data_IF_673267753831
#
_entry.id   IF_673267753831
#
_cell.length_a   1.000
_cell.length_b   1.000
_cell.length_c   1.000
_cell.angle_alpha   90.00
_cell.angle_beta   90.00
_cell.angle_gamma   90.00
#
_symmetry.space_group_name_H-M   'P 1'
#
loop_
_entity.id
_entity.type
_entity.pdbx_description
1 polymer ?
#
# COMPACT_ATOMS: atom_id res chain seq x y z
N UNK A 1 1.28 -8.39 -40.10
CA UNK A 1 1.30 -8.14 -41.58
C UNK A 1 0.32 -8.71 -42.30
N UNK A 2 -0.67 -7.09 -42.68
CA UNK A 2 -1.41 -7.08 -42.89
C UNK A 2 -1.15 -7.29 -44.52
N UNK A 3 -2.06 -8.03 -45.37
CA UNK A 3 -2.37 -8.87 -46.32
C UNK A 3 -3.51 -7.84 -46.85
N UNK A 4 -3.28 -7.07 -47.76
CA UNK A 4 -4.22 -6.50 -48.53
C UNK A 4 -5.06 -7.49 -49.42
N UNK A 5 -6.27 -8.11 -49.29
CA UNK A 5 -6.53 -8.70 -50.23
C UNK A 5 -7.65 -7.77 -51.34
N UNK A 6 -6.71 -7.45 -52.16
CA UNK A 6 -7.25 -6.70 -53.37
C UNK A 6 -8.82 -7.50 -54.14
N UNK A 7 -10.03 -7.20 -54.26
CA UNK A 7 -10.62 -7.58 -55.28
C UNK A 7 -10.76 -7.23 -56.27
N UNK A 8 -10.98 -7.58 -57.50
CA UNK A 8 -10.76 -7.02 -59.04
C UNK A 8 -11.90 -7.20 -59.22
N UNK A 9 -12.99 -5.57 -59.45
CA UNK A 9 -13.98 -5.50 -60.42
C UNK A 9 -13.74 -4.86 -61.99
N UNK A 10 -13.84 -5.82 -62.80
CA UNK A 10 -13.49 -4.90 -64.37
C UNK A 10 -12.57 -4.05 -63.88
N UNK A 11 -11.20 -4.50 -63.83
CA UNK A 11 -9.87 -4.07 -64.16
C UNK A 11 -9.11 -3.13 -63.39
N UNK A 12 -9.67 -2.54 -62.08
CA UNK A 12 -9.46 -1.60 -61.33
C UNK A 12 -9.91 -2.14 -59.88
N UNK A 13 -8.63 -1.94 -59.21
CA UNK A 13 -8.64 -1.93 -57.61
C UNK A 13 -9.63 -1.08 -57.18
N UNK A 14 -10.62 -1.84 -56.31
CA UNK A 14 -11.39 -0.91 -55.02
C UNK A 14 -11.22 -1.15 -54.20
N UNK A 15 -10.78 0.08 -53.22
CA UNK A 15 -10.41 0.49 -52.08
C UNK A 15 -11.27 -0.08 -51.04
N UNK A 16 -11.21 -0.82 -50.64
CA UNK A 16 -12.44 -1.47 -49.65
C UNK A 16 -11.93 -0.76 -48.16
N UNK A 17 -12.79 -0.19 -47.34
CA UNK A 17 -12.84 0.40 -45.83
C UNK A 17 -13.30 -0.46 -45.15
N UNK A 18 -12.17 -1.22 -43.79
CA UNK A 18 -12.31 -2.08 -42.93
C UNK A 18 -13.41 -1.39 -41.96
N UNK A 19 -13.16 -0.11 -41.58
CA UNK A 19 -13.43 0.73 -40.68
C UNK A 19 -13.49 2.22 -40.63
N UNK A 20 -14.36 2.72 -40.71
CA UNK A 20 -15.02 4.29 -40.69
C UNK A 20 -14.32 4.78 -39.10
N UNK A 21 -13.58 6.09 -39.87
CA UNK A 21 -13.25 6.79 -38.73
C UNK A 21 -13.93 7.96 -38.66
N UNK A 22 -13.52 8.79 -37.65
CA UNK A 22 -14.29 9.83 -37.38
C UNK A 22 -13.89 11.39 -38.49
N UNK A 23 -12.65 11.14 -39.25
CA UNK A 23 -12.13 11.95 -40.06
C UNK A 23 -13.18 11.64 -41.28
N UNK A 24 -13.67 10.36 -41.39
CA UNK A 24 -13.64 9.78 -42.87
C UNK A 24 -15.69 10.09 -42.69
N UNK A 25 -15.79 10.24 -41.43
CA UNK A 25 -17.42 10.94 -41.27
C UNK A 25 -17.63 12.40 -41.30
N UNK A 26 -16.39 13.33 -41.19
CA UNK A 26 -16.26 14.50 -41.25
C UNK A 26 -16.40 15.15 -42.87
N UNK A 27 -15.04 14.52 -43.76
CA UNK A 27 -15.21 14.69 -44.60
C UNK A 27 -15.98 14.39 -45.70
N UNK A 28 -16.50 13.30 -45.30
CA UNK A 28 -17.56 12.32 -46.07
C UNK A 28 -16.23 11.58 -47.41
N UNK A 29 -15.28 11.20 -47.18
CA UNK A 29 -14.61 10.20 -47.46
C UNK A 29 -14.88 9.11 -47.51
N UNK A 30 -15.96 8.41 -47.08
CA UNK A 30 -16.09 7.29 -47.31
C UNK A 30 -17.16 7.19 -47.72
N UNK A 31 -17.64 7.94 -49.19
CA UNK A 31 -18.58 8.21 -50.41
C UNK A 31 -18.16 7.40 -51.16
N UNK A 32 -18.95 6.58 -52.05
CA UNK A 32 -18.44 6.04 -52.79
C UNK A 32 -17.17 4.60 -52.57
N UNK A 33 -16.82 4.21 -51.52
CA UNK A 33 -16.05 3.03 -50.85
C UNK A 33 -16.66 2.07 -50.90
N UNK A 34 -16.03 1.15 -51.19
CA UNK A 34 -16.63 -0.40 -51.01
C UNK A 34 -16.50 -0.59 -49.13
N UNK A 35 -17.53 -1.41 -48.50
CA UNK A 35 -16.95 -1.88 -47.40
C UNK A 35 -16.29 -3.18 -47.38
N UNK A 36 -15.63 -3.69 -46.75
CA UNK A 36 -15.56 -5.39 -46.35
C UNK A 36 -16.60 -5.78 -45.60
N UNK A 37 -16.86 -6.92 -46.52
CA UNK A 37 -17.79 -7.68 -46.41
C UNK A 37 -17.42 -8.60 -44.92
N UNK A 38 -18.33 -8.62 -43.67
CA UNK A 38 -18.17 -9.49 -42.83
C UNK A 38 -18.58 -11.19 -42.88
N UNK A 39 -17.71 -12.06 -43.04
CA UNK A 39 -17.99 -13.02 -42.80
C UNK A 39 -18.15 -13.52 -41.55
N UNK A 40 -20.14 -13.83 -41.15
CA UNK A 40 -20.45 -13.78 -40.02
C UNK A 40 -20.68 -15.57 -39.28
N UNK A 41 -19.89 -16.49 -40.50
CA UNK A 41 -19.92 -17.87 -40.25
C UNK A 41 -18.26 -18.04 -39.84
N UNK A 42 -17.10 -17.07 -39.99
CA UNK A 42 -16.31 -17.19 -39.14
C UNK A 42 -16.04 -16.75 -37.91
N UNK A 43 -15.63 -18.09 -36.93
CA UNK A 43 -14.93 -17.85 -35.64
C UNK A 43 -14.38 -16.57 -35.30
N UNK A 44 -14.49 -15.91 -34.99
CA UNK A 44 -13.52 -14.72 -33.97
C UNK A 44 -12.30 -15.43 -33.54
N UNK A 45 -11.47 -14.66 -33.40
CA UNK A 45 -9.87 -15.25 -33.41
C UNK A 45 -10.14 -15.59 -32.03
N UNK A 46 -9.00 -16.48 -32.10
CA UNK A 46 -9.27 -17.22 -30.39
C UNK A 46 -7.98 -16.17 -29.75
N UNK A 47 -8.53 -15.60 -28.49
CA UNK A 47 -7.53 -14.64 -28.15
C UNK A 47 -7.55 -15.78 -26.55
N UNK A 48 -6.20 -15.98 -26.34
CA UNK A 48 -5.98 -16.63 -25.04
C UNK A 48 -5.06 -15.64 -24.44
N UNK A 49 -6.48 -15.25 -23.08
CA UNK A 49 -6.02 -14.42 -22.16
C UNK A 49 -5.07 -14.38 -21.58
N UNK A 50 -3.78 -13.89 -21.09
CA UNK A 50 -3.35 -14.43 -19.52
C UNK A 50 -4.31 -14.82 -18.47
N UNK A 51 -3.35 -15.70 -17.82
CA UNK A 51 -3.85 -15.85 -16.51
C UNK A 51 -3.29 -15.25 -14.99
N UNK A 52 -3.53 -14.32 -14.21
CA UNK A 52 -3.03 -13.66 -13.00
C UNK A 52 -2.04 -15.22 -12.31
N UNK A 53 -1.64 -14.25 -11.79
CA UNK A 53 -0.50 -14.62 -10.66
C UNK A 53 -1.62 -15.02 -9.49
N UNK A 54 -1.69 -16.16 -9.18
CA UNK A 54 -2.53 -16.98 -7.94
C UNK A 54 -2.28 -15.91 -6.28
N UNK A 55 -0.78 -15.67 -6.32
CA UNK A 55 -0.57 -14.12 -5.66
C UNK A 55 -0.99 -13.29 -5.40
N UNK A 56 -0.94 -12.02 -6.67
CA UNK A 56 -1.82 -11.22 -7.45
C UNK A 56 -3.43 -11.15 -7.24
N UNK A 57 -4.22 -12.13 -7.40
CA UNK A 57 -5.75 -12.62 -7.32
C UNK A 57 -6.10 -13.13 -5.64
N UNK A 58 -4.97 -13.76 -4.67
CA UNK A 58 -5.00 -13.23 -3.87
C UNK A 58 -5.03 -11.92 -2.77
N UNK A 59 -3.94 -11.37 -3.30
CA UNK A 59 -3.93 -9.86 -2.94
C UNK A 59 -5.15 -9.29 -3.42
N UNK A 60 -5.53 -8.62 -4.48
CA UNK A 60 -7.18 -8.53 -4.72
C UNK A 60 -8.10 -8.84 -4.35
N UNK A 61 -8.17 -10.14 -4.21
CA UNK A 61 -9.39 -10.82 -3.16
C UNK A 61 -8.77 -9.93 -1.48
N UNK A 62 -8.07 -9.87 -1.30
CA UNK A 62 -7.71 -9.06 0.32
C UNK A 62 -8.49 -7.85 0.16
N UNK A 63 -7.48 -7.24 -0.79
CA UNK A 63 -8.45 -5.53 -1.22
C UNK A 63 -9.96 -5.62 -1.12
N UNK A 64 -10.89 -6.50 -2.01
CA UNK A 64 -11.89 -6.39 -2.16
C UNK A 64 -13.01 -6.58 -0.94
N UNK A 65 -12.02 -7.41 0.27
CA UNK A 65 -12.85 -7.81 1.14
C UNK A 65 -12.59 -6.64 2.34
N UNK A 66 -11.21 -5.12 2.30
CA UNK A 66 -11.37 -4.56 3.08
C UNK A 66 -12.32 -3.52 2.67
N UNK A 67 -12.72 -2.96 1.39
CA UNK A 67 -13.41 -1.83 0.18
C UNK A 67 -14.52 -2.92 1.01
N UNK A 68 -15.45 -3.62 1.19
CA UNK A 68 -16.67 -4.49 1.43
C UNK A 68 -16.84 -4.38 3.08
N UNK A 69 -15.46 -4.23 3.77
CA UNK A 69 -16.02 -3.25 5.18
C UNK A 69 -16.17 -2.06 4.71
N UNK A 70 -15.95 -1.35 4.25
CA UNK A 70 -15.60 0.12 4.12
C UNK A 70 -14.50 1.08 4.74
N UNK A 71 -13.29 0.33 4.23
CA UNK A 71 -12.65 0.47 4.29
C UNK A 71 -11.69 1.36 3.09
N UNK A 72 -11.22 2.39 2.88
CA UNK A 72 -11.07 3.43 1.98
C UNK A 72 -9.10 3.02 1.64
N UNK A 73 -8.56 2.68 0.53
CA UNK A 73 -7.35 2.56 0.22
C UNK A 73 -6.75 3.17 0.32
N UNK A 74 -5.11 3.67 1.09
CA UNK A 74 -4.49 4.54 0.72
C UNK A 74 -3.24 4.24 0.39
N UNK A 75 -2.86 5.07 -0.22
CA UNK A 75 -1.10 4.83 -0.70
C UNK A 75 0.00 5.11 -0.70
N UNK A 76 1.07 4.56 -0.70
CA UNK A 76 2.48 5.48 -0.37
C UNK A 76 3.19 5.17 -1.60
N UNK A 77 4.85 5.69 -2.06
CA UNK A 77 5.60 5.25 -2.43
C UNK A 77 6.54 4.14 -2.00
N UNK A 78 7.37 3.41 -2.68
CA UNK A 78 8.07 2.28 -2.42
C UNK A 78 9.53 2.96 -1.40
N UNK A 79 10.34 4.09 -1.81
CA UNK A 79 10.98 5.06 -1.46
C UNK A 79 10.95 5.81 -0.63
N UNK A 80 10.36 6.00 0.72
CA UNK A 80 10.45 6.73 1.88
C UNK A 80 11.69 7.27 2.58
N UNK A 81 11.32 8.40 3.41
CA UNK A 81 12.76 8.78 3.65
C UNK A 81 12.65 8.59 5.36
N UNK A 82 13.54 8.42 6.06
CA UNK A 82 13.67 8.14 7.71
C UNK A 82 12.37 8.67 8.63
N UNK A 83 12.33 9.93 8.11
CA UNK A 83 11.18 10.27 8.69
C UNK A 83 10.15 9.86 8.93
N UNK A 84 9.51 10.22 7.36
CA UNK A 84 7.92 9.28 7.35
C UNK A 84 8.00 7.54 7.81
N UNK A 85 9.42 6.72 7.74
CA UNK A 85 9.17 5.53 7.82
C UNK A 85 9.33 5.69 9.72
N UNK A 86 9.90 6.13 10.17
CA UNK A 86 10.44 6.15 11.65
C UNK A 86 9.94 7.27 12.40
N UNK A 87 10.43 8.61 12.36
CA UNK A 87 10.68 9.26 13.02
C UNK A 87 8.47 10.00 13.54
N UNK A 88 8.25 10.38 12.46
CA UNK A 88 6.66 10.63 12.61
C UNK A 88 5.93 9.55 13.58
N UNK A 89 6.57 8.11 13.28
CA UNK A 89 6.25 7.35 14.32
C UNK A 89 6.75 7.20 15.75
N UNK A 90 7.59 8.49 16.04
CA UNK A 90 7.29 8.46 17.60
C UNK A 90 8.97 7.45 17.99
N UNK A 91 9.76 6.56 16.92
CA UNK A 91 10.56 5.89 16.94
C UNK A 91 12.12 6.72 17.23
N UNK A 92 12.45 6.42 18.34
CA UNK A 92 14.07 7.79 18.51
C UNK A 92 14.83 7.29 17.54
N UNK A 93 15.59 7.95 16.92
CA UNK A 93 16.79 7.77 16.05
C UNK A 93 17.88 7.44 16.69
N UNK A 94 17.96 6.86 17.94
CA UNK A 94 19.20 5.95 18.52
C UNK A 94 18.10 4.61 18.73
N UNK A 95 17.23 4.37 18.67
CA UNK A 95 16.69 3.13 19.23
C UNK A 95 17.31 1.68 18.54
N UNK A 96 17.41 0.68 19.22
CA UNK A 96 17.77 -0.29 18.63
C UNK A 96 16.66 -0.97 17.48
N UNK A 97 15.37 -0.47 17.76
CA UNK A 97 14.24 -1.05 17.02
C UNK A 97 14.90 -0.88 15.43
N UNK A 98 15.56 0.22 15.51
CA UNK A 98 15.86 1.10 13.69
C UNK A 98 16.85 0.07 13.65
N UNK A 99 17.71 -0.90 14.12
CA UNK A 99 18.36 -1.35 13.57
C UNK A 99 17.77 -3.34 13.25
N UNK A 100 16.99 -3.73 14.04
CA UNK A 100 16.23 -4.58 13.68
C UNK A 100 15.74 -4.67 12.44
N UNK A 101 15.15 -3.28 12.06
CA UNK A 101 14.38 -3.08 10.71
C UNK A 101 15.83 -3.12 9.58
N UNK A 102 16.72 -3.74 9.45
CA UNK A 102 17.74 -4.17 8.53
C UNK A 102 17.06 -3.19 7.50
N UNK A 103 17.22 -2.11 7.05
CA UNK A 103 17.02 -1.64 6.14
C UNK A 103 17.55 -1.00 4.46
N UNK A 104 16.68 -0.93 3.57
CA UNK A 104 17.47 -0.43 2.35
C UNK A 104 17.72 0.15 2.06
N UNK A 105 18.99 1.36 2.43
CA UNK A 105 19.15 3.00 1.85
C UNK A 105 18.93 3.09 0.29
N UNK A 106 18.61 4.13 -0.47
CA UNK A 106 18.52 4.53 -1.50
C UNK A 106 20.38 5.28 -1.94
N UNK A 107 20.85 4.47 -2.63
CA UNK A 107 22.45 5.49 -2.99
C UNK A 107 22.31 6.87 -3.86
N UNK A 108 21.77 6.91 -4.49
CA UNK A 108 21.26 8.03 -5.33
C UNK A 108 20.03 8.12 -5.91
N UNK A 109 19.16 9.31 -5.62
CA UNK A 109 20.47 10.21 -4.57
C UNK A 109 19.85 9.81 -3.19
N UNK A 110 20.68 10.07 -2.32
CA UNK A 110 20.68 9.67 -0.89
C UNK A 110 19.74 9.46 -0.02
N UNK A 111 19.30 11.34 0.12
CA UNK A 111 18.49 11.76 0.98
C UNK A 111 17.57 12.81 0.00
N UNK A 112 16.25 13.09 0.47
CA UNK A 112 15.13 13.64 0.19
C UNK A 112 15.67 15.12 0.47
N UNK A 113 14.43 16.20 -0.54
CA UNK A 113 15.27 17.50 -0.42
C UNK A 113 15.12 18.42 0.95
N UNK A 114 13.77 18.26 1.49
CA UNK A 114 13.40 18.87 2.37
C UNK A 114 11.95 18.08 3.20
N UNK A 115 11.76 17.70 4.20
CA UNK A 115 10.54 17.40 5.34
C UNK A 115 9.80 18.17 5.13
N UNK A 116 8.04 18.35 4.98
CA UNK A 116 7.38 19.36 5.22
C UNK A 116 7.14 20.18 6.39
N UNK A 117 6.71 21.07 6.45
CA UNK A 117 6.33 22.13 7.58
C UNK A 117 5.18 21.65 7.52
N UNK A 118 4.09 22.18 8.98
CA UNK A 118 4.67 22.19 10.26
C UNK A 118 5.23 20.59 10.72
N UNK A 119 5.43 19.22 10.20
CA UNK A 119 5.35 18.05 10.58
C UNK A 119 6.73 18.08 11.21
N UNK A 120 8.15 18.30 10.03
CA UNK A 120 9.56 18.55 10.99
C UNK A 120 9.50 18.99 12.48
N UNK A 121 8.94 20.54 12.48
CA UNK A 121 9.07 21.26 13.76
C UNK A 121 8.49 19.92 14.77
N UNK A 122 6.99 19.66 14.47
CA UNK A 122 6.05 18.75 15.34
C UNK A 122 6.46 17.73 15.91
N UNK A 123 6.87 16.96 15.00
CA UNK A 123 7.92 16.22 15.50
C UNK A 123 9.20 16.09 15.89
N UNK A 124 9.97 16.63 15.69
CA UNK A 124 10.86 17.08 16.42
C UNK A 124 10.83 17.51 17.82
N UNK A 125 9.65 18.28 18.25
CA UNK A 125 9.40 18.83 19.08
C UNK A 125 9.05 17.62 20.33
N UNK A 126 8.66 16.97 19.92
CA UNK A 126 7.17 15.72 20.15
C UNK A 126 9.13 14.58 20.80
N UNK A 127 9.54 14.64 19.88
CA UNK A 127 10.96 13.26 20.59
C UNK A 127 11.92 14.79 21.40
N UNK A 128 12.30 15.68 20.98
CA UNK A 128 13.05 16.64 21.68
C UNK A 128 12.57 16.49 23.83
N UNK A 129 11.20 17.01 23.72
CA UNK A 129 10.56 17.62 25.01
C UNK A 129 9.42 17.09 25.19
N UNK A 130 8.47 16.02 24.00
CA UNK A 130 7.37 15.77 24.49
C UNK A 130 6.06 16.61 23.35
N UNK A 131 6.47 17.99 22.72
CA UNK A 131 5.90 18.80 22.25
C UNK A 131 4.25 19.45 23.20
N UNK A 132 3.31 19.50 22.25
CA UNK A 132 1.75 19.43 23.03
C UNK A 132 1.39 18.34 23.48
N UNK A 133 2.46 17.04 23.67
CA UNK A 133 1.58 15.24 23.76
C UNK A 133 1.33 15.59 25.39
N UNK A 134 1.57 16.13 26.22
CA UNK A 134 2.01 16.13 27.36
C UNK A 134 3.18 15.45 27.90
N UNK A 135 3.99 14.49 26.89
CA UNK A 135 5.11 13.52 27.11
C UNK A 135 5.97 14.61 27.98
N UNK A 136 7.28 13.92 28.43
CA UNK A 136 8.62 13.88 28.23
C UNK A 136 9.21 14.27 27.17
N UNK A 137 9.09 13.69 25.86
CA UNK A 137 9.79 13.06 24.97
C UNK A 137 11.05 11.92 24.76
N UNK A 138 11.70 11.83 24.46
CA UNK A 138 13.09 11.18 24.49
C UNK A 138 14.34 12.18 24.78
N UNK A 139 14.41 13.38 24.95
CA UNK A 139 15.23 14.24 25.38
C UNK A 139 16.78 14.10 24.91
N UNK A 140 16.86 13.93 22.92
CA UNK A 140 17.44 13.74 22.37
C UNK A 140 17.54 14.82 21.24
N UNK A 141 18.54 15.59 20.56
CA UNK A 141 18.48 16.92 19.72
C UNK A 141 18.31 15.41 18.12
N UNK A 142 17.17 16.06 17.82
CA UNK A 142 16.93 15.55 16.48
C UNK A 142 17.79 15.56 15.65
N UNK A 143 18.00 14.94 14.83
CA UNK A 143 19.16 14.86 13.25
C UNK A 143 18.21 14.96 12.56
N UNK A 144 18.10 16.19 11.83
CA UNK A 144 17.33 16.29 10.49
C UNK A 144 17.90 15.33 9.30
N UNK A 145 19.51 15.32 9.46
CA UNK A 145 19.84 14.66 8.19
C UNK A 145 19.26 13.33 7.90
N UNK A 146 19.60 12.50 9.47
CA UNK A 146 19.47 11.71 9.35
C UNK A 146 17.85 11.42 8.74
N UNK A 147 16.84 11.93 9.53
CA UNK A 147 15.46 11.77 9.21
C UNK A 147 15.31 12.33 7.44
N UNK A 148 16.09 12.57 6.99
CA UNK A 148 16.52 13.11 5.37
C UNK A 148 16.64 11.87 4.45
N UNK A 149 17.45 10.78 4.64
CA UNK A 149 17.82 9.51 4.13
C UNK A 149 16.60 9.06 3.54
N UNK A 150 16.64 8.49 2.42
CA UNK A 150 15.90 7.84 1.26
C UNK A 150 15.92 6.08 1.89
N UNK A 151 15.14 5.29 2.04
CA UNK A 151 15.29 3.95 1.75
C UNK A 151 14.23 3.51 1.07
N UNK A 152 14.23 2.01 1.03
CA UNK A 152 12.91 1.42 0.74
C UNK A 152 11.95 1.28 1.94
N UNK A 153 10.78 1.28 1.89
CA UNK A 153 10.15 1.43 3.45
C UNK A 153 10.15 -0.11 3.83
N UNK A 154 10.72 -0.31 4.93
CA UNK A 154 10.66 -1.29 5.83
C UNK A 154 9.14 -1.31 6.66
N UNK A 155 8.18 -0.68 6.68
CA UNK A 155 6.76 -1.21 6.95
C UNK A 155 5.61 -0.21 6.31
N UNK A 156 4.37 -0.60 6.52
CA UNK A 156 3.16 0.11 6.18
C UNK A 156 2.78 1.04 6.48
N UNK A 157 3.18 1.09 7.82
CA UNK A 157 2.45 1.77 8.67
C UNK A 157 3.27 3.62 8.39
N UNK A 158 4.50 3.54 7.52
CA UNK A 158 5.10 4.64 7.06
C UNK A 158 3.84 5.36 6.06
N UNK A 159 2.77 4.72 5.61
CA UNK A 159 1.59 5.30 4.51
C UNK A 159 0.68 5.42 5.67
N UNK A 160 0.58 5.01 6.82
CA UNK A 160 -0.76 5.38 7.64
C UNK A 160 -0.02 6.87 8.48
N UNK A 161 1.31 7.12 8.38
CA UNK A 161 1.44 8.36 8.99
C UNK A 161 1.28 9.61 8.19
N UNK A 162 1.64 9.29 6.69
CA UNK A 162 1.27 10.03 5.42
C UNK A 162 -0.03 10.29 5.49
N UNK A 163 -1.23 9.11 5.44
CA UNK A 163 -2.26 9.14 5.93
C UNK A 163 -2.53 10.58 6.85
N UNK A 164 -2.27 10.23 7.97
CA UNK A 164 -2.63 10.95 9.47
C UNK A 164 -2.09 12.65 8.62
N UNK A 165 -1.02 12.65 8.54
CA UNK A 165 -1.00 14.43 7.65
C UNK A 165 -1.47 14.91 6.85
N UNK A 166 -2.39 13.73 5.80
CA UNK A 166 -2.99 14.52 5.08
C UNK A 166 -4.47 14.63 5.04
N UNK A 167 -4.92 14.78 6.76
CA UNK A 167 -6.00 15.48 6.87
C UNK A 167 -6.93 14.69 6.88
N UNK A 168 -7.00 13.42 7.03
CA UNK A 168 -7.87 12.05 6.80
C UNK A 168 -9.39 12.30 7.04
N UNK A 169 -10.46 12.04 6.73
CA UNK A 169 -11.60 12.14 7.00
C UNK A 169 -11.84 11.53 8.79
N UNK A 170 -12.50 11.89 9.10
CA UNK A 170 -13.36 11.40 10.74
C UNK A 170 -14.35 11.59 10.90
N UNK A 171 -15.35 10.46 11.10
CA UNK A 171 -14.95 9.19 10.80
C UNK A 171 -13.89 8.53 9.89
N UNK A 172 -12.91 7.56 9.57
CA UNK A 172 -12.95 6.90 8.92
C UNK A 172 -12.12 5.68 8.85
N UNK A 173 -11.81 4.80 7.64
CA UNK A 173 -11.34 3.41 8.04
C UNK A 173 -10.40 3.41 6.24
N UNK A 174 -9.08 3.21 6.72
CA UNK A 174 -8.38 3.30 5.75
C UNK A 174 -7.44 2.17 5.97
N UNK A 175 -6.97 1.24 4.40
CA UNK A 175 -5.89 0.35 4.80
C UNK A 175 -4.68 0.64 3.76
N UNK A 176 -4.30 -0.21 3.61
CA UNK A 176 -3.07 -0.28 2.60
C UNK A 176 -2.53 -1.73 2.22
N UNK A 177 -2.23 -2.37 1.19
CA UNK A 177 -1.23 -3.83 0.89
C UNK A 177 -0.33 -2.97 0.26
N UNK A 178 0.95 -2.82 1.67
CA UNK A 178 2.02 -2.24 1.37
C UNK A 178 3.10 -3.21 1.36
N UNK A 179 3.76 -3.01 0.25
CA UNK A 179 5.51 -4.09 -0.54
C UNK A 179 6.26 -2.86 0.34
N UNK A 180 7.46 -3.68 1.14
CA UNK A 180 7.82 -3.50 2.46
C UNK A 180 9.35 -4.36 2.26
N UNK A 181 10.25 -3.76 2.70
CA UNK A 181 11.44 -4.12 2.72
C UNK A 181 12.74 -4.36 3.64
N UNK A 182 12.74 -5.64 4.03
CA UNK A 182 13.81 -5.32 5.11
C UNK A 182 15.01 -6.96 4.80
N UNK A 183 16.41 -6.34 4.95
CA UNK A 183 17.23 -6.60 5.36
C UNK A 183 17.39 -8.05 6.41
N UNK A 184 16.76 -9.35 5.87
CA UNK A 184 16.86 -10.21 6.62
C UNK A 184 17.51 -11.59 6.05
N UNK A 185 17.56 -12.29 7.11
CA UNK A 185 18.08 -13.76 6.83
C UNK A 185 16.64 -14.59 6.42
N UNK A 186 16.74 -14.73 4.89
CA UNK A 186 15.65 -16.07 4.48
C UNK A 186 15.34 -16.94 5.02
N UNK A 187 14.12 -17.13 5.79
CA UNK A 187 13.44 -18.58 6.10
C UNK A 187 11.94 -18.81 5.97
N UNK A 188 11.55 -19.58 6.42
CA UNK A 188 10.64 -20.28 6.23
C UNK A 188 8.93 -18.93 6.49
N UNK A 189 9.16 -17.90 6.85
CA UNK A 189 8.73 -17.36 8.03
C UNK A 189 9.08 -15.18 7.41
N UNK A 190 10.19 -15.50 6.92
CA UNK A 190 11.37 -14.28 6.49
C UNK A 190 11.55 -13.78 5.16
N UNK A 191 11.20 -13.04 4.58
CA UNK A 191 11.58 -12.80 3.03
C UNK A 191 11.74 -10.80 2.85
N UNK A 192 13.12 -10.47 2.47
CA UNK A 192 13.48 -9.92 1.89
C UNK A 192 12.75 -8.88 1.28
N UNK A 193 11.75 -9.18 0.90
CA UNK A 193 10.84 -8.37 -0.03
C UNK A 193 9.02 -8.76 0.22
N UNK A 194 8.52 -8.42 0.82
CA UNK A 194 7.18 -9.01 1.46
C UNK A 194 5.76 -7.65 1.56
N UNK A 195 4.56 -8.52 1.11
CA UNK A 195 3.51 -7.49 1.61
C UNK A 195 2.81 -7.69 2.91
N UNK A 196 2.75 -6.25 3.31
CA UNK A 196 2.34 -6.43 5.01
C UNK A 196 0.89 -5.52 4.74
N UNK A 197 -0.06 -5.99 5.10
CA UNK A 197 -1.45 -5.15 5.00
C UNK A 197 -1.47 -4.19 6.19
N UNK A 198 -1.62 -2.91 6.14
CA UNK A 198 -2.09 -2.12 7.05
C UNK A 198 -3.31 -1.71 7.28
N UNK A 199 -3.90 -1.12 8.66
CA UNK A 199 -5.25 -0.94 8.44
C UNK A 199 -4.83 0.42 9.63
N UNK A 200 -5.69 1.56 9.40
CA UNK A 200 -5.96 2.74 10.55
C UNK A 200 -7.21 3.16 10.43
N UNK A 201 -8.03 2.69 11.52
CA UNK A 201 -9.38 3.50 12.34
C UNK A 201 -9.33 4.76 12.88
N UNK A 202 -10.09 6.00 12.73
CA UNK A 202 -10.14 6.73 13.03
C UNK A 202 -11.78 7.07 13.39
N UNK A 203 -11.79 7.71 14.63
CA UNK A 203 -13.44 7.83 15.51
C UNK A 203 -13.19 7.93 16.63
N UNK A 204 -14.59 8.86 17.08
CA UNK A 204 -14.27 9.27 18.90
C UNK A 204 -14.47 8.21 19.67
N UNK A 205 -15.33 7.35 19.21
CA UNK A 205 -15.71 5.86 19.45
C UNK A 205 -14.55 4.77 19.57
N UNK A 206 -13.70 4.96 18.86
CA UNK A 206 -12.80 3.52 18.63
C UNK A 206 -11.97 3.93 20.33
N UNK A 207 -11.54 2.20 20.64
CA UNK A 207 -10.67 2.16 21.58
C UNK A 207 -10.36 0.72 21.30
N UNK A 208 -9.70 0.53 22.52
CA UNK A 208 -8.84 -0.89 22.32
C UNK A 208 -9.61 -1.99 22.09
N UNK A 209 -10.94 -1.83 22.98
CA UNK A 209 -12.17 -3.15 22.27
C UNK A 209 -12.65 -3.31 20.79
N UNK A 210 -12.47 -1.66 20.36
CA UNK A 210 -12.73 -1.87 18.74
C UNK A 210 -11.91 -2.61 18.08
N UNK A 211 -10.46 -2.62 18.36
CA UNK A 211 -8.87 -2.84 18.16
C UNK A 211 -9.14 -4.26 17.78
N UNK A 212 -9.31 -5.09 19.01
CA UNK A 212 -9.02 -6.24 18.85
C UNK A 212 -10.48 -7.28 18.66
N UNK A 213 -11.36 -6.55 18.06
CA UNK A 213 -12.40 -6.67 17.49
C UNK A 213 -12.11 -7.11 15.53
N UNK A 214 -11.69 -6.31 15.68
CA UNK A 214 -11.22 -5.61 14.19
C UNK A 214 -10.37 -6.73 13.57
N UNK A 215 -9.27 -6.90 14.60
CA UNK A 215 -8.13 -7.91 14.53
C UNK A 215 -8.94 -9.54 14.36
N UNK A 216 -10.00 -9.85 15.76
CA UNK A 216 -10.55 -11.23 15.22
C UNK A 216 -11.11 -10.96 13.62
N UNK A 217 -11.73 -10.12 13.28
CA UNK A 217 -12.67 -10.28 11.85
C UNK A 217 -11.56 -10.90 10.97
N UNK A 218 -10.34 -9.65 11.21
CA UNK A 218 -9.20 -9.93 9.84
C UNK A 218 -8.79 -10.92 10.06
N UNK A 219 -8.41 -12.10 11.35
CA UNK A 219 -8.23 -13.18 11.35
C UNK A 219 -9.26 -14.54 10.61
N UNK A 220 -10.39 -14.16 11.35
CA UNK A 220 -11.52 -15.12 10.37
C UNK A 220 -11.88 -14.79 9.11
N UNK A 221 -11.45 -13.34 8.86
CA UNK A 221 -12.23 -13.37 7.50
C UNK A 221 -10.87 -13.23 6.15
N UNK A 222 -9.82 -12.66 6.34
CA UNK A 222 -8.71 -12.97 5.63
C UNK A 222 -8.21 -13.73 5.89
N UNK A 223 -7.21 -14.26 7.53
CA UNK A 223 -6.43 -15.47 7.04
C UNK A 223 -7.15 -16.67 7.43
N UNK A 224 -8.44 -17.10 7.38
CA UNK A 224 -8.90 -17.87 7.87
C UNK A 224 -8.50 -19.07 8.62
N UNK A 225 -8.28 -18.12 9.95
CA UNK A 225 -7.85 -18.58 10.99
C UNK A 225 -9.23 -19.27 11.80
N UNK A 226 -8.55 -20.70 12.86
CA UNK A 226 -9.69 -20.91 13.40
C UNK A 226 -9.45 -20.74 14.71
N UNK A 227 -8.62 -20.79 15.33
CA UNK A 227 -8.09 -20.50 16.62
C UNK A 227 -6.69 -19.13 16.80
N UNK A 228 -6.93 -18.13 17.34
CA UNK A 228 -6.57 -16.99 17.95
C UNK A 228 -6.21 -16.71 19.21
N UNK A 229 -4.99 -15.71 18.98
CA UNK A 229 -4.35 -15.86 20.38
C UNK A 229 -4.24 -13.95 20.32
N UNK A 230 -4.46 -13.13 21.47
CA UNK A 230 -3.78 -11.81 21.74
C UNK A 230 -2.58 -11.85 22.71
N UNK A 231 -1.63 -11.40 22.29
CA UNK A 231 -0.18 -11.44 23.55
C UNK A 231 -0.35 -9.84 23.79
N UNK A 232 0.08 -9.52 24.90
CA UNK A 232 0.35 -8.34 24.88
C UNK A 232 1.80 -7.74 23.97
N UNK A 233 2.05 -6.97 23.91
CA UNK A 233 3.33 -6.22 22.26
C UNK A 233 3.66 -4.77 23.17
N UNK A 234 4.62 -4.51 22.66
CA UNK A 234 4.97 -3.01 22.27
C UNK A 234 5.39 -2.76 21.16
N UNK A 235 5.13 -1.57 21.03
CA UNK A 235 5.89 -0.46 19.77
C UNK A 235 5.75 0.69 19.61
N UNK A 236 7.05 0.91 19.45
CA UNK A 236 7.35 2.51 20.24
C UNK A 236 5.89 3.89 19.64
N UNK A 237 4.86 3.49 18.94
CA UNK A 237 4.12 4.66 18.36
C UNK A 237 2.75 4.24 18.45
N UNK A 238 2.22 3.01 19.55
CA UNK A 238 1.22 2.65 20.18
C UNK A 238 1.47 2.36 21.57
N UNK A 239 0.22 2.71 21.91
CA UNK A 239 -0.02 1.96 23.31
C UNK A 239 -1.43 2.46 23.88
N UNK A 240 -2.56 1.01 24.44
CA UNK A 240 -1.92 -0.11 24.27
C UNK A 240 -1.62 -1.02 23.09
N UNK A 241 -0.56 -2.05 22.83
CA UNK A 241 -0.32 -2.59 22.14
C UNK A 241 -0.50 -4.51 22.50
N UNK A 242 -0.77 -4.73 20.96
CA UNK A 242 -0.92 -6.71 21.18
C UNK A 242 -0.22 -7.21 19.32
N UNK A 243 -0.09 -7.92 19.72
CA UNK A 243 0.61 -8.97 18.66
C UNK A 243 -0.47 -9.80 18.50
N UNK A 244 -1.07 -10.22 17.36
CA UNK A 244 -2.19 -11.20 16.96
C UNK A 244 -1.55 -12.36 16.88
N UNK A 245 -2.07 -13.59 17.50
CA UNK A 245 -1.17 -14.73 17.19
C UNK A 245 -2.69 -15.87 16.23
N UNK A 246 -2.04 -16.46 15.48
CA UNK A 246 -3.20 -17.45 14.52
C UNK A 246 -2.78 -18.91 14.53
N UNK A 247 -3.15 -19.86 14.92
CA UNK A 247 -2.75 -21.15 14.51
C UNK A 247 -2.74 -21.81 13.62
N UNK A 248 -1.64 -21.84 12.42
CA UNK A 248 -1.49 -22.60 11.59
C UNK A 248 -1.28 -24.32 11.79
N UNK A 249 -2.49 -25.22 10.32
CA UNK A 249 -2.51 -26.23 10.71
C UNK A 249 -1.21 -27.43 10.80
N UNK A 250 -0.26 -26.79 10.24
CA UNK A 250 0.91 -27.19 10.09
C UNK A 250 2.22 -26.77 10.73
N UNK A 251 1.80 -25.59 10.56
CA UNK A 251 3.48 -24.87 11.63
C UNK A 251 3.34 -24.52 12.85
N UNK A 252 1.77 -24.60 13.93
CA UNK A 252 1.70 -23.95 14.91
C UNK A 252 1.19 -22.76 15.06
N UNK A 253 1.77 -22.42 16.01
CA UNK A 253 0.94 -20.83 16.61
C UNK A 253 2.33 -19.64 15.73
N UNK A 254 1.85 -19.15 15.09
CA UNK A 254 2.22 -17.63 14.44
C UNK A 254 2.10 -16.30 14.65
N UNK A 255 2.76 -15.87 14.84
CA UNK A 255 2.54 -14.04 14.21
C UNK A 255 1.97 -13.47 12.96
N UNK A 256 0.46 -13.05 13.13
CA UNK A 256 -0.01 -12.80 11.99
C UNK A 256 0.13 -11.13 12.05
N UNK A 257 0.28 -10.41 12.72
CA UNK A 257 1.25 -8.97 12.98
C UNK A 257 0.58 -8.18 14.40
N UNK A 258 1.14 -7.46 14.60
CA UNK A 258 0.82 -6.13 15.63
C UNK A 258 0.02 -5.16 15.34
N UNK A 259 -0.23 -4.41 16.58
CA UNK A 259 -1.38 -3.82 16.45
C UNK A 259 -1.55 -3.04 17.77
N UNK A 260 -2.49 -1.80 17.73
CA UNK A 260 -2.29 -0.80 18.97
C UNK A 260 -3.17 0.50 18.96
N UNK A 261 -3.48 1.45 19.89
CA UNK A 261 -3.73 2.49 19.59
C UNK A 261 -2.56 3.51 19.50
N UNK A 262 -2.47 4.20 18.50
CA UNK A 262 -1.89 5.41 17.81
C UNK A 262 -1.49 6.18 19.24
N UNK A 263 0.09 6.40 20.05
CA UNK A 263 0.07 7.22 21.15
C UNK A 263 0.02 8.90 20.54
N UNK A 264 -0.14 9.70 21.12
CA UNK A 264 -0.24 11.39 21.27
C UNK A 264 0.88 11.77 20.19
N UNK A 265 2.04 11.37 21.15
CA UNK A 265 3.31 11.61 20.04
C UNK A 265 3.44 11.31 19.02
N UNK A 266 2.29 10.62 18.34
CA UNK A 266 1.92 10.19 16.52
C UNK A 266 1.01 10.94 16.68
N UNK A 267 0.17 11.26 17.05
CA UNK A 267 -1.73 11.64 16.24
C UNK A 267 -1.55 13.27 16.56
N UNK A 268 -0.77 13.82 17.67
CA UNK A 268 -0.90 15.29 17.52
C UNK A 268 0.12 15.96 16.81
N UNK A 269 1.15 15.19 16.21
CA UNK A 269 2.29 16.03 15.27
C UNK A 269 1.86 15.77 14.04
N UNK A 270 1.35 14.73 13.82
CA UNK A 270 0.52 14.53 12.27
C UNK A 270 -0.24 15.54 12.09
#
# INVERSE_FOLDING_TARGET
TNIHTAVLQKGRPVEEISQLTPQMLKDGSWEGKSFRKYNIGLPPPRITPGRKHPYKEFLDNVKYKFVAMGFEEMRGGLVENEFWNMDALYMPQFHPARDIHDVYYVKEPASSKEIEEPFRTRVSDAHYSGGDTGSRGWKYHFDIEKAKRLMLRSQGTAVSARTLAGNPKIPGKYFSIARCFRYEQVDATHAQDFFQIEGIVLGDDINFRTLLGLLELFALEIAKAKEIEFLPAYFPFTEPSVELHVKHPKLGWMELGGAGIFRPEVTIPL
#
